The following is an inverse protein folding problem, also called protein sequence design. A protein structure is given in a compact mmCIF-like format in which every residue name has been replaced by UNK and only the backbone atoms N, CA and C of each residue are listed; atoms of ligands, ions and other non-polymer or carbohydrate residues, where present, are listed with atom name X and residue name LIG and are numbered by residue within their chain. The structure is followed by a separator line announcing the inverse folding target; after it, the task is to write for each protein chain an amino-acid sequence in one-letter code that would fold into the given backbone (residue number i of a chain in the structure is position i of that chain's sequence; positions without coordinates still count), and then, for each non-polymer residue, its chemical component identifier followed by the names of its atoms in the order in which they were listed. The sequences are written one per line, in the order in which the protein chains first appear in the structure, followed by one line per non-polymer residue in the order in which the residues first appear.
data_IF_213445763795
#
_entry.id   IF_213445763795
#
_cell.length_a   1.000
_cell.length_b   1.000
_cell.length_c   1.000
_cell.angle_alpha   90.00
_cell.angle_beta   90.00
_cell.angle_gamma   90.00
#
_symmetry.space_group_name_H-M   'P 1'
#
loop_
_entity.id
_entity.type
_entity.pdbx_description
1 polymer ?
#
# COMPACT_ATOMS: atom_id res chain seq x y z
N UNK A 1 7.85 -0.09 11.42
CA UNK A 1 6.24 -0.55 12.29
C UNK A 1 5.80 -1.55 10.93
N UNK A 2 5.06 -2.74 11.56
CA UNK A 2 4.36 -3.04 10.57
C UNK A 2 3.16 -3.71 11.22
N UNK A 3 1.80 -3.64 10.42
CA UNK A 3 0.87 -3.89 10.63
C UNK A 3 0.21 -4.56 9.65
N UNK A 4 -0.65 -5.58 10.22
CA UNK A 4 -1.25 -6.94 9.90
C UNK A 4 -2.60 -7.42 10.65
N UNK A 5 -3.40 -8.01 10.19
CA UNK A 5 -4.40 -8.68 10.93
C UNK A 5 -4.72 -9.70 10.67
N UNK A 6 -4.17 -10.35 9.39
CA UNK A 6 -3.74 -11.76 9.90
C UNK A 6 -3.05 -12.71 10.53
N UNK A 7 -3.85 -13.63 11.53
CA UNK A 7 -3.14 -14.21 12.57
C UNK A 7 -1.88 -15.13 12.50
N UNK A 8 -1.77 -15.37 11.12
CA UNK A 8 -0.16 -16.24 10.59
C UNK A 8 0.53 -15.38 10.87
N UNK A 9 0.60 -13.89 10.11
CA UNK A 9 1.85 -12.82 10.41
C UNK A 9 2.50 -12.92 11.47
N UNK A 10 1.08 -12.21 12.28
CA UNK A 10 1.62 -12.67 14.21
C UNK A 10 2.32 -13.36 14.28
N UNK A 11 2.26 -14.91 13.60
CA UNK A 11 2.89 -15.75 14.59
C UNK A 11 4.64 -15.77 14.11
N UNK A 12 4.89 -15.11 12.55
CA UNK A 12 6.13 -15.19 12.07
C UNK A 12 6.66 -13.88 12.95
N UNK A 13 6.03 -12.87 12.90
CA UNK A 13 6.19 -11.73 13.10
C UNK A 13 7.22 -11.31 14.37
N UNK A 14 6.79 -12.56 15.07
CA UNK A 14 7.34 -12.16 16.87
C UNK A 14 8.42 -12.70 16.65
N UNK A 15 8.54 -13.76 15.19
CA UNK A 15 9.58 -14.55 15.48
C UNK A 15 11.17 -13.81 14.63
N UNK A 16 10.75 -13.29 13.20
CA UNK A 16 11.46 -12.67 12.44
C UNK A 16 11.69 -11.13 12.05
N UNK A 17 10.88 -10.21 13.49
CA UNK A 17 11.13 -8.99 13.60
C UNK A 17 12.07 -8.68 14.09
N UNK A 18 13.18 -8.97 14.13
CA UNK A 18 14.71 -8.49 14.91
C UNK A 18 15.14 -7.79 14.75
N UNK A 19 15.22 -6.65 15.68
CA UNK A 19 16.11 -5.10 15.00
C UNK A 19 17.50 -5.24 15.21
N UNK A 20 18.41 -4.32 14.55
CA UNK A 20 19.42 -4.21 15.53
C UNK A 20 19.23 -3.34 16.68
N UNK A 21 20.81 -2.78 17.30
CA UNK A 21 20.98 -2.31 18.49
C UNK A 21 20.44 -0.82 18.00
N UNK A 22 20.73 -0.18 16.91
CA UNK A 22 20.82 1.26 16.55
C UNK A 22 19.15 1.30 16.05
N UNK A 23 18.31 0.25 15.59
CA UNK A 23 17.19 0.24 15.23
C UNK A 23 15.85 0.14 15.96
N UNK A 24 14.55 0.32 15.80
CA UNK A 24 13.62 -0.42 16.51
C UNK A 24 12.59 -0.97 15.22
N UNK A 25 11.88 -2.12 15.68
CA UNK A 25 10.89 -2.89 14.57
C UNK A 25 10.11 -3.14 16.10
N UNK A 26 8.67 -3.07 15.01
CA UNK A 26 7.35 -3.27 15.94
C UNK A 26 6.21 -4.00 14.94
N UNK A 27 5.36 -4.71 15.67
CA UNK A 27 4.06 -5.10 14.58
C UNK A 27 3.00 -4.95 15.70
N UNK A 28 1.71 -4.29 15.01
CA UNK A 28 0.70 -4.11 14.82
C UNK A 28 -0.31 -5.40 14.66
N UNK A 29 -0.96 -5.77 15.74
CA UNK A 29 -2.18 -6.88 15.29
C UNK A 29 -3.59 -5.74 15.07
N UNK A 30 -3.49 -5.42 13.22
CA UNK A 30 -4.88 -4.12 13.19
C UNK A 30 -5.37 -4.63 11.74
N UNK A 31 -6.51 -4.08 11.81
CA UNK A 31 -7.10 -3.91 10.30
C UNK A 31 -6.40 -2.67 9.46
N UNK A 32 -6.01 -2.38 8.57
CA UNK A 32 -5.80 -1.59 8.08
C UNK A 32 -6.71 0.12 7.85
N UNK A 33 -8.04 -0.55 7.87
CA UNK A 33 -9.51 0.53 7.95
C UNK A 33 -9.41 0.84 9.35
N UNK A 34 -9.08 1.02 10.37
CA UNK A 34 -8.66 1.11 11.47
C UNK A 34 -6.97 2.14 12.27
N UNK A 35 -6.76 3.34 11.06
CA UNK A 35 -5.95 4.29 11.20
C UNK A 35 -5.62 4.61 12.66
N UNK A 36 -6.39 5.00 13.74
CA UNK A 36 -6.67 5.35 15.24
C UNK A 36 -5.59 4.35 15.99
N UNK A 37 -6.49 2.97 15.69
CA UNK A 37 -5.56 2.40 16.48
C UNK A 37 -4.09 2.00 16.24
N UNK A 38 -4.14 2.05 14.53
CA UNK A 38 -2.50 1.91 14.18
C UNK A 38 -1.86 2.82 14.73
N UNK A 39 -2.15 4.29 14.42
CA UNK A 39 -1.19 5.05 15.29
C UNK A 39 -0.47 5.45 16.67
N UNK A 40 -2.03 4.98 17.26
CA UNK A 40 -2.34 4.63 18.99
C UNK A 40 -1.42 3.70 19.28
N UNK A 41 -0.89 3.09 18.56
CA UNK A 41 0.25 1.68 19.03
C UNK A 41 1.42 2.30 18.00
N UNK A 42 1.68 2.74 16.87
CA UNK A 42 2.55 3.00 16.49
C UNK A 42 3.66 4.23 17.24
N UNK A 43 3.03 4.91 17.77
CA UNK A 43 3.51 6.13 18.38
C UNK A 43 4.67 5.54 19.49
N UNK A 44 4.53 4.11 19.67
CA UNK A 44 5.48 3.66 20.89
C UNK A 44 6.97 3.08 20.28
N UNK A 45 6.72 3.09 19.21
CA UNK A 45 8.24 3.16 18.28
C UNK A 45 8.57 4.53 17.16
N UNK A 46 7.28 4.76 16.79
CA UNK A 46 8.12 5.97 15.51
C UNK A 46 7.62 7.33 16.35
N UNK A 47 8.51 8.17 16.04
CA UNK A 47 8.12 9.76 16.47
C UNK A 47 7.66 10.28 15.38
N UNK A 48 5.75 10.54 15.38
CA UNK A 48 5.25 10.94 14.59
C UNK A 48 5.24 12.74 13.70
N UNK A 49 5.94 13.39 14.79
CA UNK A 49 6.65 14.73 14.55
C UNK A 49 7.69 14.52 13.03
N UNK A 50 8.44 13.95 12.94
CA UNK A 50 9.40 13.56 12.37
C UNK A 50 8.74 13.32 11.14
N UNK A 51 9.40 12.99 9.90
CA UNK A 51 8.92 12.28 8.41
C UNK A 51 8.77 11.06 8.98
N UNK A 52 7.75 10.31 8.26
CA UNK A 52 7.32 8.78 7.67
C UNK A 52 7.18 8.66 6.53
N UNK A 53 7.54 7.17 6.03
CA UNK A 53 7.46 6.92 5.08
C UNK A 53 6.43 5.33 5.16
N UNK A 54 5.14 6.00 4.70
CA UNK A 54 3.81 4.95 4.66
C UNK A 54 3.81 4.41 3.37
N UNK A 55 4.15 2.97 3.53
CA UNK A 55 3.95 1.67 2.50
C UNK A 55 2.68 1.05 2.91
N UNK A 56 1.67 1.67 1.66
CA UNK A 56 0.17 0.69 1.81
C UNK A 56 0.34 -0.02 0.83
N UNK A 57 1.27 -0.98 0.18
CA UNK A 57 1.95 -2.00 -0.94
C UNK A 57 0.83 -3.30 -0.68
N UNK A 58 0.27 -3.66 -1.68
CA UNK A 58 -1.01 -4.38 -2.28
C UNK A 58 -1.96 -4.81 -0.94
N UNK A 59 -2.94 -3.70 -0.52
CA UNK A 59 -3.45 -3.58 0.65
C UNK A 59 -5.05 -2.84 0.10
N UNK A 60 -5.25 -1.51 -0.49
CA UNK A 60 -5.89 -0.81 -0.55
C UNK A 60 -6.82 -1.46 -1.62
N UNK A 61 -6.58 -2.72 -2.43
CA UNK A 61 -7.56 -3.15 -3.59
C UNK A 61 -8.65 -4.13 -2.26
N UNK A 62 -8.66 -4.43 -1.08
CA UNK A 62 -9.50 -4.93 -0.36
C UNK A 62 -10.03 -4.16 0.60
N UNK A 63 -10.07 -2.50 0.46
CA UNK A 63 -10.60 -1.99 0.94
C UNK A 63 -12.21 -1.36 -0.36
N UNK A 64 -13.14 -1.49 -0.12
CA UNK A 64 -14.59 -1.41 -0.93
C UNK A 64 -14.80 0.22 -1.40
N UNK A 65 -15.28 0.31 -2.24
CA UNK A 65 -15.67 1.70 -2.72
C UNK A 65 -16.90 2.06 -1.66
N UNK A 66 -17.64 1.74 -1.02
CA UNK A 66 -18.38 2.16 0.38
C UNK A 66 -17.43 2.43 1.66
N UNK A 67 -16.69 2.13 1.84
CA UNK A 67 -15.55 2.22 2.96
C UNK A 67 -14.66 3.35 2.50
N UNK A 68 -14.70 4.23 1.66
CA UNK A 68 -14.21 4.95 0.76
C UNK A 68 -12.47 5.29 1.03
N UNK A 69 -12.11 4.23 0.16
CA UNK A 69 -10.86 4.37 0.01
C UNK A 69 -9.53 5.42 0.08
N UNK A 70 -9.93 5.98 -0.85
CA UNK A 70 -9.57 7.70 -0.89
C UNK A 70 -9.34 8.43 0.57
N UNK A 71 -10.29 8.40 0.65
CA UNK A 71 -10.32 8.97 2.30
C UNK A 71 -10.00 8.20 3.83
N UNK A 72 -9.78 6.84 3.38
CA UNK A 72 -8.51 5.86 4.22
C UNK A 72 -7.44 6.32 4.18
N UNK A 73 -6.61 6.48 2.79
CA UNK A 73 -5.11 6.68 2.27
C UNK A 73 -5.28 8.33 2.55
N UNK A 74 -5.85 9.53 2.85
CA UNK A 74 -6.02 10.66 3.37
C UNK A 74 -6.53 10.48 5.09
N UNK A 75 -6.80 9.76 5.59
CA UNK A 75 -6.62 9.61 7.02
C UNK A 75 -5.28 9.06 7.63
N UNK A 76 -4.69 8.35 7.10
CA UNK A 76 -2.97 7.79 7.19
C UNK A 76 -2.34 8.69 7.28
N UNK A 77 -2.38 9.55 6.09
CA UNK A 77 -1.51 10.59 4.94
C UNK A 77 -1.77 12.03 6.38
N UNK A 78 -3.09 12.06 6.95
CA UNK A 78 -3.07 13.31 7.93
C UNK A 78 -2.59 13.18 9.70
N UNK A 79 -2.14 12.10 9.49
CA UNK A 79 -1.48 11.81 10.76
C UNK A 79 0.05 11.94 10.93
N UNK A 80 0.67 11.96 10.07
CA UNK A 80 2.23 12.17 9.55
C UNK A 80 2.52 13.63 9.35
N UNK A 81 3.49 14.08 9.48
CA UNK A 81 4.32 15.42 9.50
C UNK A 81 4.58 15.40 8.22
N UNK A 82 4.44 16.91 7.33
CA UNK A 82 5.46 17.30 6.62
C UNK A 82 6.27 17.00 6.23
N UNK A 83 6.52 16.66 4.62
CA UNK A 83 7.64 16.06 4.32
C UNK A 83 7.64 14.07 4.27
N UNK A 84 7.08 13.49 4.73
CA UNK A 84 6.54 12.19 4.68
C UNK A 84 6.13 11.43 3.56
N UNK A 85 6.43 10.38 3.17
CA UNK A 85 6.13 10.04 1.68
C UNK A 85 5.31 8.55 1.83
N UNK A 86 4.26 8.84 0.76
CA UNK A 86 3.49 7.39 0.71
C UNK A 86 4.12 6.60 -0.65
N UNK A 87 4.05 5.52 -0.07
CA UNK A 87 4.51 4.57 -1.40
C UNK A 87 2.98 3.71 -1.12
N UNK A 88 2.42 3.57 -2.52
CA UNK A 88 1.05 2.79 -2.35
C UNK A 88 1.24 1.85 -3.52
N UNK A 89 0.64 0.66 -3.82
CA UNK A 89 0.24 -0.15 -4.79
C UNK A 89 -0.80 -0.86 -4.97
N UNK A 90 -1.33 -0.48 -6.50
CA UNK A 90 -3.09 -1.43 -6.53
C UNK A 90 -3.14 -1.85 -7.75
N UNK A 91 -3.76 -2.93 -7.82
CA UNK A 91 -4.17 -4.12 -8.64
C UNK A 91 -5.17 -3.39 -9.38
N UNK A 92 -4.72 -3.92 -10.91
CA UNK A 92 -5.78 -3.56 -12.27
C UNK A 92 -5.80 -4.08 -12.83
N UNK A 93 -7.50 -4.39 -13.31
CA UNK A 93 -7.67 -5.10 -14.22
C UNK A 93 -7.50 -4.81 -16.03
N UNK A 94 -7.08 -3.63 -15.84
CA UNK A 94 -7.46 -2.92 -17.33
C UNK A 94 -6.86 -3.60 -18.38
N UNK A 95 -5.33 -4.23 -18.32
CA UNK A 95 -4.71 -5.14 -19.28
C UNK A 95 -5.61 -6.61 -19.71
N UNK A 96 -6.23 -7.26 -18.85
CA UNK A 96 -6.78 -8.31 -18.80
C UNK A 96 -8.32 -8.78 -18.16
N UNK A 97 -9.04 -8.02 -18.33
CA UNK A 97 -10.22 -7.44 -17.76
C UNK A 97 -11.38 -8.83 -17.83
N UNK A 98 -10.79 -9.78 -18.54
CA UNK A 98 -11.83 -11.42 -18.39
C UNK A 98 -11.13 -12.15 -17.31
N UNK A 99 -9.73 -12.24 -17.32
CA UNK A 99 -8.99 -13.15 -15.98
C UNK A 99 -9.13 -11.84 -14.61
N UNK A 100 -8.95 -11.09 -14.78
CA UNK A 100 -9.25 -10.49 -13.31
C UNK A 100 -10.90 -10.15 -12.47
N UNK A 101 -11.82 -10.29 -13.71
CA UNK A 101 -12.93 -10.48 -13.21
C UNK A 101 -13.54 -11.94 -12.84
N UNK A 102 -12.45 -13.11 -13.01
CA UNK A 102 -12.72 -13.95 -12.69
C UNK A 102 -11.82 -14.30 -11.21
N UNK A 103 -10.66 -13.41 -11.18
CA UNK A 103 -10.29 -13.50 -9.83
C UNK A 103 -10.89 -13.20 -8.90
N UNK A 104 -11.39 -11.25 -9.66
CA UNK A 104 -11.97 -10.91 -8.47
C UNK A 104 -13.37 -11.46 -7.71
N UNK A 105 -13.75 -12.71 -8.75
CA UNK A 105 -15.37 -13.39 -7.84
C UNK A 105 -15.15 -14.73 -7.27
N UNK A 106 -13.66 -14.26 -7.07
CA UNK A 106 -13.14 -15.76 -6.00
C UNK A 106 -13.40 -15.17 -4.65
N UNK A 107 -13.18 -13.68 -4.78
CA UNK A 107 -13.37 -13.16 -3.31
C UNK A 107 -14.47 -12.13 -2.60
N UNK A 108 -15.99 -12.78 -3.80
CA UNK A 108 -16.73 -11.74 -3.76
C UNK A 108 -17.42 -12.93 -2.26
N UNK A 109 -18.20 -12.19 -1.58
CA UNK A 109 -19.41 -12.88 0.01
C UNK A 109 -17.26 -13.03 0.87
N UNK A 110 -16.27 -12.94 0.63
CA UNK A 110 -15.68 -13.35 2.06
C UNK A 110 -15.42 -11.49 2.23
N UNK A 111 -14.49 -11.95 3.52
CA UNK A 111 -14.41 -10.43 4.27
C UNK A 111 -12.90 -9.87 3.28
N UNK A 112 -12.46 -10.28 2.40
CA UNK A 112 -11.72 -9.73 1.72
C UNK A 112 -11.64 -9.35 -0.05
N UNK A 113 -13.05 -9.03 -0.05
CA UNK A 113 -13.56 -8.86 -1.42
C UNK A 113 -12.90 -7.95 -2.22
N UNK A 114 -12.07 -8.29 -2.94
CA UNK A 114 -11.30 -7.52 -3.97
C UNK A 114 -11.57 -6.62 -4.95
N UNK A 115 -11.14 -5.48 -5.00
CA UNK A 115 -11.89 -4.44 -6.31
C UNK A 115 -10.35 -3.60 -6.41
N UNK A 116 -10.53 -4.20 -7.94
CA UNK A 116 -9.69 -3.36 -8.83
C UNK A 116 -9.77 -2.82 -9.78
N UNK A 117 -8.85 -1.57 -9.59
CA UNK A 117 -9.16 0.07 -9.99
C UNK A 117 -8.22 0.02 -11.36
N UNK A 118 -8.85 1.52 -12.27
CA UNK A 118 -7.99 1.74 -13.48
C UNK A 118 -6.94 2.49 -12.75
N UNK A 119 -6.28 3.01 -13.95
CA UNK A 119 -5.40 3.68 -13.86
C UNK A 119 -5.34 5.47 -13.28
N UNK A 120 -6.74 6.22 -13.57
CA UNK A 120 -7.44 7.03 -13.04
C UNK A 120 -7.59 7.21 -11.80
N UNK A 121 -7.94 6.50 -11.47
CA UNK A 121 -8.58 5.87 -9.95
C UNK A 121 -7.12 5.69 -9.19
N UNK A 122 -5.93 4.98 -9.53
CA UNK A 122 -4.71 4.78 -9.21
C UNK A 122 -4.46 6.13 -8.42
N UNK A 123 -4.43 6.83 -10.11
CA UNK A 123 -3.42 8.37 -9.78
C UNK A 123 -3.99 9.17 -8.39
N UNK A 124 -5.55 9.04 -8.28
CA UNK A 124 -6.19 9.76 -7.41
C UNK A 124 -5.63 9.60 -5.95
N UNK A 125 -5.21 8.28 -5.68
CA UNK A 125 -4.21 8.08 -4.40
C UNK A 125 -3.73 8.98 -3.41
N UNK A 126 -3.26 9.76 -4.76
CA UNK A 126 -2.03 10.53 -4.68
C UNK A 126 -2.07 12.40 -5.02
N UNK A 127 -3.47 12.45 -4.81
CA UNK A 127 -3.93 13.84 -5.01
C UNK A 127 -3.54 14.86 -3.88
N UNK A 128 -3.04 16.04 -4.19
CA UNK A 128 -2.35 16.71 -2.98
C UNK A 128 -0.75 16.64 -2.68
N UNK A 129 -0.48 15.25 -3.10
CA UNK A 129 1.00 14.88 -2.65
C UNK A 129 1.49 15.15 -4.07
N UNK A 130 3.35 15.64 -3.62
CA UNK A 130 4.42 15.55 -4.20
C UNK A 130 5.20 14.45 -4.88
N UNK A 131 4.29 13.81 -6.53
CA UNK A 131 4.47 12.47 -7.40
C UNK A 131 6.22 12.49 -7.35
N UNK A 132 6.89 11.57 -6.98
CA UNK A 132 8.46 11.46 -7.69
C UNK A 132 7.61 10.66 -8.81
N UNK A 133 8.98 11.13 -9.90
CA UNK A 133 9.06 10.67 -10.92
C UNK A 133 9.41 9.21 -11.20
N UNK A 134 8.78 8.26 -12.10
CA UNK A 134 7.89 8.66 -13.60
C UNK A 134 6.36 9.06 -13.22
N UNK A 135 6.33 9.07 -11.61
CA UNK A 135 4.82 9.25 -11.12
C UNK A 135 4.22 7.69 -10.68
N UNK A 136 2.83 7.82 -11.59
CA UNK A 136 2.76 6.64 -10.99
C UNK A 136 2.59 5.60 -12.74
N UNK A 137 2.93 4.34 -12.38
CA UNK A 137 3.14 3.29 -13.21
C UNK A 137 3.13 2.07 -12.75
N UNK A 138 3.29 1.26 -13.57
CA UNK A 138 3.38 -0.11 -13.44
C UNK A 138 4.38 -0.48 -12.80
N UNK A 139 4.45 -1.61 -11.69
CA UNK A 139 5.60 -2.05 -10.71
C UNK A 139 6.44 -2.17 -11.69
N UNK A 140 6.55 -2.90 -11.90
CA UNK A 140 7.64 -3.41 -12.96
C UNK A 140 8.42 -2.51 -14.22
N UNK A 141 7.75 -1.09 -14.13
CA UNK A 141 8.29 0.42 -14.69
C UNK A 141 8.48 0.95 -14.05
N UNK A 142 8.72 1.06 -12.69
CA UNK A 142 9.23 1.71 -11.68
C UNK A 142 10.24 1.98 -11.23
N UNK A 143 11.07 2.89 -11.78
CA UNK A 143 12.57 2.80 -11.63
C UNK A 143 13.06 1.26 -11.56
N UNK A 144 13.04 0.44 -12.63
CA UNK A 144 14.13 -0.40 -12.67
C UNK A 144 15.57 -0.32 -12.22
N UNK A 145 15.69 -1.56 -11.51
CA UNK A 145 17.36 -1.15 -11.60
C UNK A 145 17.96 -1.90 -12.65
N UNK A 146 19.11 -1.27 -13.03
CA UNK A 146 19.98 -1.08 -14.54
C UNK A 146 20.09 -2.41 -15.26
N UNK A 147 19.70 -3.74 -14.75
CA UNK A 147 20.07 -4.97 -14.97
C UNK A 147 18.56 -5.30 -15.09
N UNK A 148 18.15 -5.03 -14.78
CA UNK A 148 16.30 -5.26 -14.82
C UNK A 148 15.66 -5.03 -16.55
N UNK A 149 15.15 -5.74 -17.12
CA UNK A 149 14.61 -5.24 -18.78
C UNK A 149 12.96 -5.38 -18.19
N UNK A 150 12.29 -3.91 -18.02
CA UNK A 150 11.27 -3.94 -18.05
C UNK A 150 10.14 -4.38 -19.02
N UNK A 151 10.94 -4.74 -20.17
CA UNK A 151 9.65 -4.97 -21.39
C UNK A 151 9.83 -6.92 -21.15
N UNK A 152 10.53 -7.56 -20.09
CA UNK A 152 10.97 -8.97 -20.27
C UNK A 152 9.52 -9.72 -19.48
N UNK A 153 8.33 -8.73 -18.93
CA UNK A 153 7.08 -9.05 -18.54
C UNK A 153 6.09 -8.36 -19.40
N UNK A 154 5.19 -8.70 -19.89
CA UNK A 154 4.43 -7.91 -20.48
C UNK A 154 3.01 -7.30 -19.44
N UNK A 155 2.52 -6.27 -19.44
CA UNK A 155 2.24 -5.37 -18.75
C UNK A 155 0.74 -6.08 -17.97
N UNK A 156 -0.26 -7.13 -18.58
CA UNK A 156 -1.08 -7.87 -18.57
C UNK A 156 -0.56 -9.13 -17.34
N UNK A 157 0.45 -9.53 -17.26
CA UNK A 157 1.65 -10.38 -16.28
C UNK A 157 1.62 -9.57 -14.57
N UNK A 158 1.59 -8.69 -15.06
CA UNK A 158 1.66 -7.48 -13.84
C UNK A 158 0.77 -7.07 -13.12
N UNK A 159 -0.27 -6.40 -14.00
CA UNK A 159 -1.33 -5.69 -13.69
C UNK A 159 -1.04 -5.08 -12.30
N UNK A 160 -0.81 -4.16 -11.62
CA UNK A 160 -0.22 -3.72 -10.96
C UNK A 160 0.51 -2.08 -10.69
N UNK A 161 -0.76 -1.13 -10.39
CA UNK A 161 -0.06 0.40 -10.77
C UNK A 161 1.02 0.54 -9.15
N UNK A 162 1.30 1.29 -8.92
CA UNK A 162 2.36 1.85 -7.93
C UNK A 162 2.90 3.54 -8.04
N UNK A 163 3.16 4.09 -6.65
CA UNK A 163 3.55 5.13 -6.89
C UNK A 163 4.08 5.70 -5.73
N UNK A 164 4.97 6.66 -5.78
CA UNK A 164 5.63 6.94 -4.65
C UNK A 164 6.08 9.12 -4.86
N UNK A 165 4.95 9.45 -3.54
CA UNK A 165 4.69 10.80 -3.11
C UNK A 165 5.20 11.45 -1.73
N UNK A 166 5.52 12.51 -1.71
CA UNK A 166 6.05 13.07 -1.01
C UNK A 166 4.80 13.89 -0.46
N UNK A 167 4.42 13.87 0.77
CA UNK A 167 3.36 14.76 1.93
C UNK A 167 3.89 16.13 1.83
N UNK A 168 3.42 17.12 1.27
CA UNK A 168 4.25 19.20 1.36
C UNK A 168 4.04 19.05 2.75
#
# INVERSE_FOLDING_TARGET
MYVDNDPIVLLHARALLTSSPEGRTGYIDADVRDPDKVFDQAQEVLDLSQPVGLLLLSIIHFVRDEEDPYGLVRRYLDRLSPGSYLALSHLTGEFDRPTWRYISSQYDGTPHTMVVRDQATADGFFDGLELAEPGVALVHRWRPDPDENPDALEDRQVSCWCGVARKP
#
